data_IF_192171623789
#
_entry.id   IF_192171623789
#
_cell.length_a   1.000
_cell.length_b   1.000
_cell.length_c   1.000
_cell.angle_alpha   90.00
_cell.angle_beta   90.00
_cell.angle_gamma   90.00
#
_symmetry.space_group_name_H-M   'P 1'
#
loop_
_entity.id
_entity.type
_entity.pdbx_description
1 polymer ?
#
# COMPACT_ATOMS: atom_id res chain seq x y z
N UNK A 1 -16.54 -7.61 -5.59
CA UNK A 1 -14.84 -6.64 -4.94
C UNK A 1 -15.43 -5.82 -3.90
N UNK A 2 -14.80 -6.13 -2.55
CA UNK A 2 -15.08 -5.01 -1.45
C UNK A 2 -13.75 -3.86 -1.66
N UNK A 3 -14.05 -2.73 -1.00
CA UNK A 3 -13.29 -2.14 -0.70
C UNK A 3 -13.08 -1.55 0.74
N UNK A 4 -11.86 -1.61 1.12
CA UNK A 4 -12.30 -1.12 2.62
C UNK A 4 -10.90 0.23 2.13
N UNK A 5 -11.39 1.62 2.74
CA UNK A 5 -9.83 2.57 3.52
C UNK A 5 -10.00 2.94 4.71
N UNK A 6 -8.97 3.15 4.62
CA UNK A 6 -8.23 3.13 6.28
C UNK A 6 -7.37 4.55 6.17
N UNK A 7 -7.59 5.62 6.36
CA UNK A 7 -7.20 6.79 6.69
C UNK A 7 -6.97 7.36 8.44
N UNK A 8 -6.52 8.82 8.71
CA UNK A 8 -6.68 8.82 9.56
C UNK A 8 -6.46 10.30 9.42
N UNK A 9 -7.37 11.25 10.49
CA UNK A 9 -7.20 12.96 10.12
C UNK A 9 -6.72 13.51 11.88
N UNK A 10 -5.83 14.29 12.28
CA UNK A 10 -5.80 14.90 13.05
C UNK A 10 -6.83 16.55 12.92
N UNK A 11 -7.64 16.82 14.42
CA UNK A 11 -8.27 18.39 13.86
C UNK A 11 -7.54 19.34 14.86
N UNK A 12 -7.43 20.50 14.86
CA UNK A 12 -7.11 21.52 15.75
C UNK A 12 -8.29 22.27 16.20
N UNK A 13 -9.33 22.16 16.20
CA UNK A 13 -10.69 22.94 15.68
C UNK A 13 -11.57 22.02 15.40
N UNK A 14 -12.75 22.55 15.89
CA UNK A 14 -14.28 21.91 15.47
C UNK A 14 -15.04 22.52 14.09
N UNK A 15 -13.59 22.96 13.32
CA UNK A 15 -14.40 23.15 11.95
C UNK A 15 -13.80 22.49 10.86
N UNK A 16 -12.84 21.73 11.36
CA UNK A 16 -12.32 20.69 10.30
C UNK A 16 -11.57 21.22 9.11
N UNK A 17 -11.67 22.59 8.66
CA UNK A 17 -11.30 22.95 7.72
C UNK A 17 -9.56 22.61 7.63
N UNK A 18 -8.33 22.73 9.20
CA UNK A 18 -7.34 22.40 8.98
C UNK A 18 -7.05 20.69 9.02
N UNK A 19 -8.15 20.16 9.02
CA UNK A 19 -7.69 18.68 9.27
C UNK A 19 -6.47 18.19 8.68
N UNK A 20 -5.80 17.29 9.44
CA UNK A 20 -4.37 16.67 8.59
C UNK A 20 -4.91 15.64 8.73
N UNK A 21 -4.64 15.12 7.40
CA UNK A 21 -5.20 13.45 7.06
C UNK A 21 -3.89 12.76 6.03
N UNK A 22 -4.55 11.24 6.59
CA UNK A 22 -3.55 10.16 6.24
C UNK A 22 -3.04 9.87 7.78
N UNK A 23 -2.92 8.34 7.49
CA UNK A 23 -2.88 7.19 9.06
C UNK A 23 -1.89 7.56 10.05
N UNK A 24 -0.56 8.27 9.35
CA UNK A 24 0.50 8.53 10.52
C UNK A 24 -0.78 9.72 11.92
N UNK A 25 -1.32 10.59 10.73
CA UNK A 25 -2.29 12.16 11.74
C UNK A 25 -3.29 10.94 12.65
N UNK A 26 -3.71 9.42 12.64
CA UNK A 26 -4.47 9.02 13.74
C UNK A 26 -4.10 8.28 14.75
N UNK A 27 -2.40 8.58 14.78
CA UNK A 27 -1.65 8.16 15.75
C UNK A 27 -1.50 6.48 15.86
N UNK A 28 -1.71 5.90 14.40
CA UNK A 28 -2.03 4.55 14.46
C UNK A 28 -0.63 3.90 13.18
N UNK A 29 0.01 3.11 13.32
CA UNK A 29 1.42 2.92 12.65
C UNK A 29 0.80 1.86 11.68
N UNK A 30 0.61 2.41 10.33
CA UNK A 30 0.00 1.43 9.08
C UNK A 30 0.90 -0.10 8.83
N UNK A 31 2.19 -0.31 9.75
CA UNK A 31 2.39 -1.58 10.12
C UNK A 31 1.39 -2.31 10.74
N UNK A 32 1.41 -1.88 11.93
CA UNK A 32 0.47 -2.48 13.00
C UNK A 32 -0.84 -2.86 12.61
N UNK A 33 -1.45 -1.69 12.09
CA UNK A 33 -3.12 -2.17 11.27
C UNK A 33 -2.61 -2.87 9.97
N UNK A 34 -1.80 -3.54 9.12
CA UNK A 34 -1.60 -4.21 8.37
C UNK A 34 -1.30 -5.64 8.72
N UNK A 35 -0.57 -5.68 10.17
CA UNK A 35 -0.57 -6.95 10.68
C UNK A 35 -1.85 -7.11 11.70
N UNK A 36 -2.56 -6.29 12.39
CA UNK A 36 -3.90 -6.54 13.00
C UNK A 36 -5.02 -7.05 12.15
N UNK A 37 -4.92 -6.93 10.65
CA UNK A 37 -6.10 -7.15 9.77
C UNK A 37 -5.79 -8.44 9.09
N UNK A 38 -4.43 -8.67 8.86
CA UNK A 38 -3.75 -9.82 8.48
C UNK A 38 -2.96 -10.79 9.32
N UNK A 39 -3.26 -11.10 10.16
CA UNK A 39 -2.60 -11.37 11.63
C UNK A 39 -1.70 -13.07 10.86
N UNK A 40 -0.60 -13.12 10.78
CA UNK A 40 -0.07 -14.23 10.80
C UNK A 40 0.15 -14.74 9.27
N UNK A 41 -0.70 -13.62 8.49
CA UNK A 41 -0.47 -13.70 7.04
C UNK A 41 0.77 -13.45 6.61
N UNK A 42 1.40 -14.37 5.08
CA UNK A 42 2.22 -14.21 4.38
C UNK A 42 2.02 -12.99 3.38
N UNK A 43 2.64 -12.03 3.33
CA UNK A 43 2.53 -10.65 2.51
C UNK A 43 3.56 -10.66 1.31
N UNK A 44 3.28 -10.26 0.50
CA UNK A 44 4.56 -9.64 -1.30
C UNK A 44 4.33 -8.29 -1.03
N UNK A 45 4.98 -7.76 -0.28
CA UNK A 45 5.73 -6.40 -0.52
C UNK A 45 6.00 -5.95 -2.42
N UNK A 46 5.59 -5.03 -2.95
CA UNK A 46 5.89 -5.07 -4.26
C UNK A 46 6.38 -3.31 -4.72
N UNK A 47 6.79 -2.97 -5.65
CA UNK A 47 7.43 -1.42 -6.19
C UNK A 47 7.28 -1.50 -7.31
N UNK A 48 7.02 -0.22 -7.98
CA UNK A 48 7.57 0.19 -9.20
C UNK A 48 7.72 1.24 -9.44
N UNK A 49 8.80 1.75 -10.68
CA UNK A 49 9.31 2.98 -10.40
C UNK A 49 9.55 3.45 -9.28
N UNK A 50 10.37 2.92 -8.09
CA UNK A 50 11.34 2.50 -7.32
C UNK A 50 12.97 3.29 -7.82
N UNK A 51 13.13 3.68 -6.55
CA UNK A 51 15.16 4.15 -7.15
C UNK A 51 15.51 2.99 -6.75
N UNK A 52 16.78 2.56 -7.44
CA UNK A 52 17.73 1.84 -7.57
C UNK A 52 18.04 1.10 -5.67
N UNK A 53 18.52 2.28 -5.71
CA UNK A 53 19.15 2.69 -4.34
C UNK A 53 18.26 1.74 -2.86
N UNK A 54 16.43 1.86 -3.36
CA UNK A 54 15.94 1.47 -2.49
C UNK A 54 15.53 0.02 -2.40
N UNK A 55 15.81 -0.99 -3.33
CA UNK A 55 15.75 -1.90 -3.39
C UNK A 55 16.19 -2.83 -1.37
N UNK A 56 15.20 -4.25 -1.72
CA UNK A 56 15.72 -4.65 -0.67
C UNK A 56 16.11 -5.54 -0.72
N UNK A 57 17.34 -5.91 0.16
CA UNK A 57 18.01 -7.27 0.27
C UNK A 57 16.96 -8.51 0.13
N UNK A 58 17.30 -9.44 -0.72
CA UNK A 58 16.31 -10.57 -0.86
C UNK A 58 15.19 -10.15 -2.05
N UNK A 59 15.15 -8.99 -2.62
CA UNK A 59 14.58 -8.49 -3.30
C UNK A 59 14.11 -9.70 -5.00
N UNK A 60 13.18 -10.30 -4.78
CA UNK A 60 13.29 -11.23 -6.31
C UNK A 60 12.34 -10.06 -7.25
N UNK A 61 12.10 -10.79 -9.20
CA UNK A 61 11.28 -10.09 -9.94
C UNK A 61 11.93 -8.73 -9.96
N UNK A 62 13.30 -8.65 -9.40
CA UNK A 62 14.21 -7.80 -9.71
C UNK A 62 14.61 -7.19 -11.19
N UNK A 63 13.90 -5.72 -11.85
CA UNK A 63 14.07 -5.24 -13.27
C UNK A 63 14.35 -3.73 -13.08
N UNK A 64 15.51 -3.77 -14.05
CA UNK A 64 15.75 -2.37 -14.18
C UNK A 64 15.24 -1.77 -15.77
N UNK A 65 14.39 -0.63 -15.44
CA UNK A 65 14.35 -0.06 -16.73
C UNK A 65 14.55 1.61 -16.62
N UNK A 66 14.11 2.21 -17.87
CA UNK A 66 14.59 3.79 -18.40
C UNK A 66 13.07 4.06 -18.50
N UNK A 67 12.58 5.29 -17.39
CA UNK A 67 11.27 5.62 -17.73
C UNK A 67 11.31 7.41 -16.70
N UNK A 68 9.88 7.56 -16.88
CA UNK A 68 9.71 8.99 -16.28
C UNK A 68 9.44 8.89 -14.93
N UNK A 69 9.64 9.54 -14.23
CA UNK A 69 9.10 10.06 -12.50
C UNK A 69 7.63 10.55 -13.01
N UNK A 70 6.37 10.30 -11.70
CA UNK A 70 5.50 11.11 -11.63
C UNK A 70 5.72 12.76 -11.57
N UNK A 71 5.53 13.52 -12.95
CA UNK A 71 5.84 15.09 -13.00
C UNK A 71 7.17 15.18 -13.69
N UNK A 72 8.10 14.44 -13.44
CA UNK A 72 9.43 14.36 -14.02
C UNK A 72 9.45 14.58 -15.48
N UNK A 73 10.33 15.52 -15.91
CA UNK A 73 10.49 15.69 -17.46
C UNK A 73 11.95 14.87 -18.17
N UNK A 74 12.59 14.18 -17.03
CA UNK A 74 13.90 13.29 -17.47
C UNK A 74 13.63 12.44 -17.26
N UNK A 75 14.61 11.37 -18.09
CA UNK A 75 14.36 10.25 -18.00
C UNK A 75 15.31 9.79 -16.95
N UNK A 76 14.82 8.90 -16.08
CA UNK A 76 15.57 8.06 -14.65
C UNK A 76 15.44 6.89 -14.92
N UNK A 77 16.58 5.82 -14.34
CA UNK A 77 16.89 4.62 -14.02
C UNK A 77 15.59 3.86 -12.96
N UNK A 78 15.01 3.35 -13.32
CA UNK A 78 13.86 3.14 -12.45
C UNK A 78 13.51 1.55 -12.41
N UNK A 79 13.31 1.06 -11.01
CA UNK A 79 13.43 -0.61 -10.54
C UNK A 79 11.96 -0.74 -10.24
N UNK A 80 11.49 -1.85 -10.33
CA UNK A 80 10.30 -2.70 -9.76
C UNK A 80 10.90 -4.10 -9.03
N UNK A 81 10.56 -4.26 -8.33
CA UNK A 81 11.03 -5.43 -7.66
C UNK A 81 9.75 -5.97 -6.24
N UNK A 82 9.74 -7.50 -6.19
CA UNK A 82 8.78 -8.09 -5.13
C UNK A 82 9.46 -8.44 -3.86
N UNK A 83 8.88 -8.61 -2.74
CA UNK A 83 9.54 -9.40 -1.63
C UNK A 83 8.50 -9.97 -0.83
N UNK A 84 8.46 -11.25 -0.65
CA UNK A 84 8.74 -11.94 0.74
C UNK A 84 8.32 -11.22 2.06
N UNK A 85 7.07 -10.83 2.78
CA UNK A 85 7.68 -10.93 4.03
C UNK A 85 6.25 -10.94 4.76
N UNK A 86 6.82 -11.49 6.19
CA UNK A 86 6.13 -12.16 7.31
C UNK A 86 6.33 -11.57 8.95
N UNK A 87 6.96 -10.42 9.40
CA UNK A 87 7.54 -9.72 10.59
C UNK A 87 6.68 -8.90 10.48
N UNK A 88 6.50 -7.94 11.58
CA UNK A 88 5.67 -6.87 11.42
C UNK A 88 7.35 -5.70 11.58
N UNK A 89 8.34 -6.73 11.85
CA UNK A 89 9.75 -5.43 11.50
C UNK A 89 9.69 -5.17 9.89
N UNK A 90 10.01 -6.64 9.17
CA UNK A 90 9.66 -6.32 7.65
C UNK A 90 8.92 -5.37 7.02
N UNK A 91 7.69 -5.54 7.92
CA UNK A 91 6.46 -4.22 7.21
C UNK A 91 6.93 -3.30 7.87
N UNK A 92 7.56 -2.70 8.83
CA UNK A 92 8.25 -1.16 8.88
C UNK A 92 9.31 -0.70 8.49
N UNK A 93 10.33 -1.73 8.25
CA UNK A 93 11.52 -1.69 7.57
C UNK A 93 10.66 -0.73 5.96
N UNK A 94 10.35 -1.59 5.33
CA UNK A 94 9.68 -1.59 3.71
C UNK A 94 8.50 -0.18 3.91
N UNK A 95 8.19 0.12 4.80
CA UNK A 95 7.23 1.18 5.00
C UNK A 95 7.79 2.79 5.07
N UNK A 96 9.27 2.41 5.72
CA UNK A 96 10.03 3.73 5.73
C UNK A 96 9.63 4.56 6.83
N UNK A 97 10.21 6.25 6.51
CA UNK A 97 9.20 6.80 7.29
C UNK A 97 8.28 7.67 6.14
N UNK A 98 7.37 8.40 7.31
CA UNK A 98 6.33 9.05 6.30
C UNK A 98 6.60 9.93 5.04
N UNK A 99 5.97 9.96 4.33
CA UNK A 99 6.45 10.04 2.86
C UNK A 99 7.40 9.69 2.00
N UNK A 100 8.45 8.62 2.68
CA UNK A 100 9.07 7.60 1.61
C UNK A 100 8.00 7.15 0.43
N UNK A 101 8.41 6.95 -0.62
CA UNK A 101 7.48 6.55 -1.53
C UNK A 101 8.50 5.15 -2.04
N UNK A 102 8.89 4.27 -0.97
CA UNK A 102 9.82 2.90 -1.24
C UNK A 102 9.07 1.73 -1.42
N UNK A 103 7.67 2.08 -1.38
CA UNK A 103 6.59 0.80 -1.93
C UNK A 103 5.04 1.21 -2.33
N UNK A 104 4.40 0.28 -3.09
CA UNK A 104 3.29 0.66 -4.18
C UNK A 104 2.27 -0.17 -2.66
N UNK A 105 2.27 -1.09 -2.36
CA UNK A 105 1.66 -1.60 -1.31
C UNK A 105 2.15 -3.17 -1.43
N UNK A 106 1.52 -4.41 -0.81
CA UNK A 106 1.24 -5.43 -0.37
C UNK A 106 -0.01 -6.20 -0.70
N UNK A 107 0.12 -7.18 -1.61
CA UNK A 107 -0.35 -8.61 -1.74
C UNK A 107 -0.41 -9.47 -0.29
N UNK A 108 -1.83 -9.99 0.29
CA UNK A 108 -2.00 -10.63 1.12
C UNK A 108 -1.96 -12.26 0.76
N UNK A 109 -1.36 -12.72 0.37
CA UNK A 109 -1.22 -14.24 -0.07
C UNK A 109 -1.94 -15.57 0.52
N UNK A 110 -2.68 -16.04 -0.50
CA UNK A 110 -3.03 -17.20 0.01
C UNK A 110 -1.85 -18.25 0.00
N UNK A 111 -2.08 -19.93 0.55
CA UNK A 111 -1.05 -20.78 0.53
C UNK A 111 -0.80 -21.67 -0.43
N UNK A 112 -1.32 -21.38 -1.81
CA UNK A 112 -0.94 -22.01 -2.82
C UNK A 112 -0.99 -20.42 -3.88
N UNK A 113 -0.56 -19.37 -3.65
CA UNK A 113 -0.40 -18.37 -4.48
C UNK A 113 1.28 -18.71 -5.53
N UNK A 114 0.98 -18.42 -6.88
CA UNK A 114 2.47 -18.56 -7.45
C UNK A 114 2.47 -17.17 -7.73
N UNK A 115 3.71 -17.12 -7.96
CA UNK A 115 4.35 -15.55 -7.27
C UNK A 115 4.97 -15.22 -8.65
N UNK A 116 5.09 -15.66 -9.79
CA UNK A 116 4.85 -15.49 -10.66
C UNK A 116 3.94 -15.32 -12.25
N UNK A 117 2.86 -15.87 -11.99
CA UNK A 117 1.57 -15.04 -12.25
C UNK A 117 0.86 -13.89 -11.39
N UNK A 118 1.69 -13.49 -9.68
CA UNK A 118 1.21 -12.49 -9.33
C UNK A 118 2.13 -11.94 -9.69
N UNK A 119 3.34 -11.81 -9.98
CA UNK A 119 4.29 -10.56 -10.24
C UNK A 119 3.50 -9.84 -11.71
N UNK A 120 3.20 -10.32 -12.54
CA UNK A 120 2.74 -9.77 -13.45
C UNK A 120 1.31 -9.17 -13.61
N UNK A 121 0.66 -9.34 -12.52
CA UNK A 121 -0.84 -8.92 -12.35
C UNK A 121 -0.65 -7.67 -11.68
N UNK A 122 0.48 -7.55 -10.81
CA UNK A 122 0.52 -6.39 -9.88
C UNK A 122 1.72 -5.60 -10.67
N UNK A 123 2.43 -6.44 -11.49
CA UNK A 123 2.68 -4.71 -12.54
C UNK A 123 1.74 -4.32 -13.68
N UNK A 124 0.73 -4.82 -13.73
CA UNK A 124 -0.45 -4.32 -14.72
C UNK A 124 -1.17 -3.79 -13.39
N UNK A 125 -1.41 -3.93 -12.87
CA UNK A 125 -2.01 -2.75 -11.23
C UNK A 125 -1.19 -1.16 -11.30
N UNK A 126 0.27 -1.80 -11.18
CA UNK A 126 0.72 -0.63 -11.04
C UNK A 126 0.71 0.42 -12.13
N UNK A 127 1.37 0.15 -13.05
CA UNK A 127 0.95 1.15 -14.55
C UNK A 127 2.28 1.49 -14.66
N UNK A 128 2.57 1.35 -16.03
CA UNK A 128 3.78 2.66 -16.21
C UNK A 128 3.60 4.02 -16.61
N UNK A 129 4.43 5.15 -16.09
CA UNK A 129 3.74 6.25 -16.26
C UNK A 129 4.37 7.01 -17.71
N UNK A 130 3.79 7.21 -18.56
CA UNK A 130 4.41 7.77 -19.74
C UNK A 130 4.28 9.77 -19.39
N UNK A 131 4.89 10.00 -20.83
CA UNK A 131 5.59 11.35 -20.80
C UNK A 131 3.98 12.32 -20.76
N UNK A 132 2.72 11.59 -21.59
CA UNK A 132 1.71 12.65 -21.48
C UNK A 132 0.58 12.26 -20.84
N UNK A 133 0.73 11.77 -19.33
CA UNK A 133 -0.23 11.67 -18.32
C UNK A 133 0.75 11.70 -17.14
N UNK A 134 0.42 12.30 -16.30
CA UNK A 134 0.71 12.10 -14.22
C UNK A 134 0.65 10.74 -13.92
N UNK A 135 0.96 9.76 -13.69
CA UNK A 135 0.92 8.56 -13.64
C UNK A 135 -0.21 8.39 -12.98
N UNK A 136 -1.22 7.56 -12.72
CA UNK A 136 -2.18 7.28 -11.88
C UNK A 136 -1.32 6.08 -11.23
N UNK A 137 -1.34 6.11 -9.97
CA UNK A 137 0.00 5.36 -8.90
C UNK A 137 -0.99 3.40 -9.28
N UNK A 138 -1.93 3.59 -9.74
CA UNK A 138 -2.58 2.59 -9.72
C UNK A 138 -3.61 2.74 -10.96
N UNK A 139 -3.69 1.43 -11.68
CA UNK A 139 -4.76 1.49 -12.59
C UNK A 139 -5.91 -0.10 -12.08
N UNK A 140 -6.93 1.14 -11.98
CA UNK A 140 -8.12 0.36 -11.17
C UNK A 140 -8.56 -1.04 -12.07
N UNK A 141 -8.10 -1.26 -13.33
CA UNK A 141 -8.95 -1.93 -13.95
C UNK A 141 -8.20 -3.46 -13.88
N UNK A 142 -6.84 -3.25 -13.23
CA UNK A 142 -6.02 -4.62 -13.12
C UNK A 142 -6.25 -4.75 -11.67
N UNK A 143 -7.35 -4.53 -10.92
CA UNK A 143 -7.50 -4.92 -9.61
C UNK A 143 -8.54 -6.87 -9.41
N UNK A 144 -9.26 -6.83 -10.55
CA UNK A 144 -9.65 -8.11 -10.40
C UNK A 144 -8.53 -9.11 -10.70
N UNK A 145 -7.90 -9.25 -11.43
CA UNK A 145 -7.58 -10.27 -11.82
C UNK A 145 -5.70 -10.10 -10.78
N UNK A 146 -5.46 -9.29 -9.91
CA UNK A 146 -4.90 -9.18 -8.87
C UNK A 146 -5.59 -9.71 -7.54
N UNK A 147 -7.10 -9.46 -7.52
CA UNK A 147 -7.35 -9.90 -6.43
C UNK A 147 -8.61 -11.41 -6.61
N UNK A 148 -8.13 -12.01 -7.76
CA UNK A 148 -8.37 -13.41 -7.77
C UNK A 148 -7.22 -14.19 -7.55
N UNK A 149 -6.25 -13.85 -7.36
CA UNK A 149 -4.96 -14.59 -7.28
C UNK A 149 -4.49 -14.40 -5.62
N UNK A 150 -4.85 -13.69 -4.84
CA UNK A 150 -4.59 -13.03 -3.11
C UNK A 150 -5.71 -13.16 -2.87
N UNK A 151 -5.69 -13.07 -1.35
CA UNK A 151 -6.27 -12.88 -0.40
C UNK A 151 -7.18 -11.79 -0.17
N UNK A 152 -6.13 -10.38 -0.30
CA UNK A 152 -6.72 -9.02 -0.66
C UNK A 152 -5.34 -8.60 -0.94
N UNK A 153 -5.87 -7.33 -1.74
CA UNK A 153 -4.52 -6.11 -1.88
C UNK A 153 -4.47 -5.19 -1.30
N UNK A 154 -3.45 -4.46 -0.55
CA UNK A 154 -3.09 -3.61 0.35
C UNK A 154 -2.43 -2.20 -0.21
N UNK A 155 -3.12 -1.32 -1.18
CA UNK A 155 -2.61 -0.35 -1.68
C UNK A 155 -2.34 1.11 -0.91
N UNK A 156 -1.11 1.77 -0.58
CA UNK A 156 -0.68 2.96 -0.39
C UNK A 156 -0.73 4.19 -0.98
N UNK A 157 -2.06 4.55 -0.67
CA UNK A 157 -2.53 5.70 -1.34
C UNK A 157 -2.05 7.08 -0.75
N UNK A 158 -1.98 8.05 -1.38
CA UNK A 158 -2.09 9.25 -0.77
C UNK A 158 -3.44 10.26 -0.57
N UNK A 159 -3.39 10.62 0.59
CA UNK A 159 -4.28 11.12 0.98
C UNK A 159 -3.36 12.94 0.95
N UNK A 160 -4.47 13.67 1.52
CA UNK A 160 -4.11 15.34 1.78
C UNK A 160 -2.69 15.25 2.35
N UNK A 161 -2.39 14.87 3.26
CA UNK A 161 -1.07 15.23 4.70
C UNK A 161 -0.43 14.02 4.81
N UNK A 162 -0.56 12.66 4.05
CA UNK A 162 0.27 11.34 4.39
C UNK A 162 -0.77 9.90 3.76
N UNK A 163 -0.16 9.07 4.01
CA UNK A 163 -0.57 7.86 3.25
C UNK A 163 -2.26 7.20 3.97
N UNK A 164 -2.59 6.42 2.85
CA UNK A 164 -4.30 6.19 3.60
C UNK A 164 -3.84 4.35 2.76
N UNK A 165 -4.46 3.11 3.04
CA UNK A 165 -4.54 2.05 3.25
C UNK A 165 -5.63 1.77 2.08
N UNK A 166 -5.96 1.24 1.41
CA UNK A 166 -6.67 1.02 0.17
C UNK A 166 -6.85 -0.36 0.22
N UNK A 167 -7.71 -1.01 0.75
CA UNK A 167 -7.71 -2.69 0.76
C UNK A 167 -8.49 -3.58 0.31
N UNK A 168 -8.16 -3.88 -0.81
CA UNK A 168 -9.21 -4.45 -2.05
C UNK A 168 -9.37 -6.05 -1.74
N UNK A 169 -10.41 -6.70 -1.97
CA UNK A 169 -10.65 -8.57 -1.46
C UNK A 169 -12.33 -8.81 -2.39
N UNK A 170 -12.20 -10.10 -2.17
CA UNK A 170 -13.16 -10.84 -3.22
C UNK A 170 -14.45 -11.08 -1.90
N UNK A 171 -13.76 -10.87 -0.74
CA UNK A 171 -14.77 -11.45 0.34
C UNK A 171 -14.52 -10.17 1.29
N UNK A 172 -16.06 -9.32 1.90
CA UNK A 172 -15.92 -8.27 2.24
C UNK A 172 -15.12 -8.22 4.08
N UNK A 173 -13.75 -7.64 4.21
CA UNK A 173 -13.55 -7.77 5.30
C UNK A 173 -14.21 -7.05 6.65
N UNK A 174 -14.51 -7.97 7.74
CA UNK A 174 -15.17 -6.97 8.93
C UNK A 174 -13.67 -6.61 10.13
N UNK A 175 -13.16 -5.63 9.31
CA UNK A 175 -12.48 -5.01 10.53
C UNK A 175 -12.67 -4.65 12.21
N UNK A 176 -13.80 -4.69 12.23
CA UNK A 176 -14.30 -3.20 13.44
C UNK A 176 -14.04 -3.96 14.92
N UNK A 177 -13.33 -5.27 15.00
CA UNK A 177 -13.39 -5.43 16.61
C UNK A 177 -11.03 -5.42 16.21
N UNK A 178 -11.22 -5.55 15.08
CA UNK A 178 -9.22 -5.72 15.05
C UNK A 178 -8.89 -4.23 15.04
N UNK A 179 -9.10 -3.33 14.13
CA UNK A 179 -9.69 -1.93 14.14
C UNK A 179 -9.85 -1.40 15.16
N UNK A 180 -10.93 -1.63 15.95
CA UNK A 180 -11.28 -1.37 17.16
C UNK A 180 -9.73 -1.02 18.16
N UNK A 181 -9.46 -2.34 18.50
CA UNK A 181 -8.14 -2.79 18.92
C UNK A 181 -7.11 -1.94 18.86
N UNK A 182 -6.80 -1.63 17.65
CA UNK A 182 -5.96 -0.91 17.13
C UNK A 182 -5.88 0.42 17.20
N UNK A 183 -7.24 1.22 17.34
CA UNK A 183 -7.58 2.34 17.56
C UNK A 183 -7.53 2.70 18.91
N UNK A 184 -8.00 2.03 19.81
CA UNK A 184 -7.35 2.34 21.36
C UNK A 184 -6.46 1.97 22.15
N UNK A 185 -5.65 1.53 21.48
CA UNK A 185 -3.62 1.29 21.76
C UNK A 185 -3.16 2.95 20.52
N UNK A 186 -3.82 3.30 19.84
CA UNK A 186 -3.41 4.52 19.93
C UNK A 186 -3.79 5.52 19.87
N UNK A 187 -4.87 5.94 21.09
CA UNK A 187 -5.72 7.04 21.36
C UNK A 187 -6.34 7.20 20.56
N UNK A 188 -6.74 6.89 19.15
CA UNK A 188 -7.89 6.92 17.96
C UNK A 188 -9.31 6.41 18.40
N UNK A 189 -10.09 7.27 17.56
CA UNK A 189 -11.53 6.84 17.48
C UNK A 189 -11.81 6.21 16.13
N UNK A 190 -12.32 5.52 16.01
CA UNK A 190 -12.86 4.20 14.74
C UNK A 190 -13.88 5.18 14.13
N UNK A 191 -14.12 6.15 13.11
CA UNK A 191 -15.23 6.34 12.30
C UNK A 191 -15.37 6.02 10.89
N UNK A 192 -16.69 5.25 10.69
CA UNK A 192 -16.96 4.72 9.81
C UNK A 192 -17.44 5.91 8.68
N UNK A 193 -16.78 5.57 7.85
CA UNK A 193 -17.56 6.39 6.29
C UNK A 193 -19.24 5.77 5.98
N UNK A 194 -19.73 6.66 6.07
CA UNK A 194 -21.08 6.10 5.30
C UNK A 194 -20.49 6.53 3.85
#
# INVERSE_FOLDING_TARGET
MHRLVISGAKFTDMSAADAFRGLPHSGLDPAVVIKKLFPRKPLLAFMEDGHPADIPDEAEGVELYDGYRAGGRDQQALVRWCKRVSSLADVRALLGEPGEDRLRGFAVLNPDTDDSDLFEALFSLVGMASLDSPPARFQPGALPDVVERVQAVVLLHRDKNGVALGIYSKQRLEPDEKLAKACEAGDALPVPFA
#
